data_IF_852543226257
#
_entry.id   IF_852543226257
#
_cell.length_a   1.000
_cell.length_b   1.000
_cell.length_c   1.000
_cell.angle_alpha   90.00
_cell.angle_beta   90.00
_cell.angle_gamma   90.00
#
_symmetry.space_group_name_H-M   'P 1'
#
loop_
_entity.id
_entity.type
_entity.pdbx_description
1 polymer ?
#
# COMPACT_ATOMS: atom_id res chain seq x y z
N UNK A 1 -1.06 1.64 -6.26
CA UNK A 1 -1.47 1.82 -5.24
C UNK A 1 -2.89 0.96 -4.86
N UNK A 2 -3.82 0.81 -5.82
CA UNK A 2 -5.12 0.45 -6.18
C UNK A 2 -5.02 -1.17 -5.31
N UNK A 3 -4.26 -2.23 -6.13
CA UNK A 3 -3.41 -3.31 -6.18
C UNK A 3 -2.99 -3.66 -4.78
N UNK A 4 -2.24 -2.95 -4.33
CA UNK A 4 -1.20 -3.11 -3.26
C UNK A 4 -1.93 -3.14 -2.28
N UNK A 5 -2.96 -2.23 -1.94
CA UNK A 5 -4.09 -1.79 -0.92
C UNK A 5 -4.94 -3.01 -1.00
N UNK A 6 -5.66 -3.45 -1.95
CA UNK A 6 -6.14 -5.03 -2.24
C UNK A 6 -5.66 -5.58 -1.22
N UNK A 7 -4.38 -6.16 -1.83
CA UNK A 7 -3.28 -7.30 -1.42
C UNK A 7 -3.52 -7.39 0.22
N UNK A 8 -2.54 -6.33 0.41
CA UNK A 8 -2.58 -5.93 1.85
C UNK A 8 -3.71 -6.18 2.88
N UNK A 9 -4.98 -5.63 2.27
CA UNK A 9 -6.13 -5.77 3.15
C UNK A 9 -6.50 -7.46 3.30
N UNK A 10 -6.41 -8.41 2.34
CA UNK A 10 -6.63 -9.42 2.54
C UNK A 10 -5.78 -10.40 3.29
N UNK A 11 -4.47 -10.07 3.11
CA UNK A 11 -3.29 -10.73 3.61
C UNK A 11 -3.37 -10.26 4.99
N UNK A 12 -4.01 -9.22 5.47
CA UNK A 12 -3.45 -8.57 6.86
C UNK A 12 -4.91 -9.30 7.58
N UNK A 13 -5.73 -9.27 6.86
CA UNK A 13 -7.08 -10.65 7.44
C UNK A 13 -7.07 -11.91 7.97
N UNK A 14 -6.38 -12.65 7.07
CA UNK A 14 -5.95 -13.86 7.21
C UNK A 14 -4.58 -13.56 8.14
N UNK A 15 -3.66 -13.25 8.29
CA UNK A 15 -3.14 -12.92 9.41
C UNK A 15 -3.60 -12.87 10.53
N UNK A 16 -4.73 -11.43 10.73
CA UNK A 16 -5.26 -11.78 11.79
C UNK A 16 -6.25 -12.62 12.46
N UNK A 17 -6.56 -13.22 11.12
CA UNK A 17 -7.65 -14.27 11.48
C UNK A 17 -6.95 -15.46 12.35
N UNK A 18 -5.67 -15.93 11.75
CA UNK A 18 -4.70 -16.86 12.39
C UNK A 18 -4.08 -16.41 13.64
N UNK A 19 -3.65 -15.41 13.87
CA UNK A 19 -3.35 -15.12 15.16
C UNK A 19 -4.45 -14.73 16.28
N UNK A 20 -5.47 -14.38 15.88
CA UNK A 20 -6.87 -14.55 16.98
C UNK A 20 -7.02 -16.10 17.22
N UNK A 21 -6.50 -17.15 16.49
CA UNK A 21 -6.80 -18.45 16.70
C UNK A 21 -5.39 -18.84 17.83
N UNK A 22 -4.51 -18.53 17.31
CA UNK A 22 -3.12 -18.99 17.72
C UNK A 22 -3.49 -18.01 19.63
N UNK A 23 -3.88 -17.07 19.80
CA UNK A 23 -4.44 -16.27 21.27
C UNK A 23 -5.11 -17.16 21.66
N UNK A 24 -6.51 -17.42 21.09
CA UNK A 24 -7.47 -18.56 21.93
C UNK A 24 -6.77 -19.50 22.46
N UNK A 25 -5.51 -20.69 21.77
CA UNK A 25 -5.27 -21.71 21.57
C UNK A 25 -3.93 -20.91 23.00
N UNK A 26 -3.25 -20.26 23.07
CA UNK A 26 -2.73 -20.03 24.08
C UNK A 26 -3.33 -19.13 25.06
N UNK A 27 -4.17 -18.88 25.70
CA UNK A 27 -5.17 -18.51 26.70
C UNK A 27 -5.42 -19.84 27.32
N UNK A 28 -5.95 -20.97 26.43
CA UNK A 28 -6.32 -22.25 27.05
C UNK A 28 -4.81 -22.75 27.88
N UNK A 29 -3.79 -22.52 27.09
CA UNK A 29 -2.58 -23.04 27.85
C UNK A 29 -2.16 -22.09 28.74
N UNK A 30 -2.39 -20.94 29.15
CA UNK A 30 -2.26 -19.93 29.99
C UNK A 30 -3.00 -20.94 31.41
N UNK A 31 -4.17 -21.09 31.42
CA UNK A 31 -5.12 -21.68 32.01
C UNK A 31 -4.82 -23.54 32.64
N UNK A 32 -4.04 -24.22 31.53
CA UNK A 32 -3.65 -25.63 31.63
C UNK A 32 -2.13 -25.09 32.59
N UNK A 33 -1.72 -24.31 32.21
CA UNK A 33 -0.09 -24.03 33.76
C UNK A 33 -0.50 -23.20 34.73
N UNK A 34 -1.52 -22.72 34.64
CA UNK A 34 -1.84 -21.90 36.03
C UNK A 34 -2.46 -22.99 37.35
N UNK A 35 -2.81 -23.98 36.70
CA UNK A 35 -3.06 -25.55 37.54
C UNK A 35 -2.22 -26.03 37.84
N UNK A 36 -1.27 -26.73 36.96
CA UNK A 36 -0.31 -27.17 37.00
C UNK A 36 1.06 -26.61 37.89
N UNK A 37 0.78 -25.03 37.96
CA UNK A 37 1.81 -24.34 39.05
C UNK A 37 1.15 -24.76 40.27
N UNK A 38 -0.38 -24.62 40.58
CA UNK A 38 -0.91 -25.16 41.46
C UNK A 38 -0.47 -26.19 42.12
N UNK A 39 -0.21 -27.64 41.96
CA UNK A 39 0.29 -28.72 41.80
C UNK A 39 1.63 -29.03 41.85
N UNK A 40 2.39 -27.95 41.72
CA UNK A 40 3.97 -27.92 41.61
C UNK A 40 4.24 -28.60 40.36
N UNK A 41 3.84 -28.64 39.43
CA UNK A 41 4.09 -29.23 37.91
C UNK A 41 4.62 -28.69 37.25
N UNK A 42 4.62 -27.28 36.85
CA UNK A 42 4.98 -26.41 36.49
C UNK A 42 6.03 -25.25 37.09
N UNK A 43 6.48 -24.19 36.87
CA UNK A 43 7.45 -23.27 37.37
C UNK A 43 6.31 -21.93 37.28
N UNK A 44 6.74 -21.02 37.89
CA UNK A 44 5.67 -19.97 37.55
C UNK A 44 5.98 -19.52 36.35
N UNK A 45 7.28 -19.61 35.87
CA UNK A 45 8.07 -19.01 34.93
C UNK A 45 7.74 -19.66 33.37
N UNK A 46 7.62 -20.70 33.49
CA UNK A 46 6.21 -20.96 32.64
C UNK A 46 4.94 -20.72 32.77
N UNK A 47 4.85 -20.60 33.62
CA UNK A 47 2.87 -19.46 33.67
C UNK A 47 3.47 -18.03 32.59
N UNK A 48 4.70 -17.47 33.11
CA UNK A 48 4.69 -15.98 32.96
C UNK A 48 5.12 -15.93 31.50
N UNK A 49 5.71 -17.13 30.48
CA UNK A 49 6.11 -17.10 29.52
C UNK A 49 4.90 -17.30 28.77
N UNK A 50 4.05 -18.43 28.70
CA UNK A 50 2.47 -18.38 28.33
C UNK A 50 1.72 -17.22 28.45
N UNK A 51 1.67 -16.39 29.48
CA UNK A 51 0.82 -15.34 29.66
C UNK A 51 1.52 -14.19 28.62
N UNK A 52 2.98 -14.05 28.30
CA UNK A 52 3.60 -13.19 27.75
C UNK A 52 3.25 -13.67 26.23
N UNK A 53 3.49 -14.74 26.08
CA UNK A 53 2.82 -15.59 24.26
C UNK A 53 1.57 -14.99 24.23
N UNK A 54 0.24 -15.28 24.73
CA UNK A 54 -1.20 -15.07 24.85
C UNK A 54 -0.93 -13.41 24.50
N UNK A 55 -0.32 -12.50 25.12
CA UNK A 55 -0.08 -11.19 25.36
C UNK A 55 0.20 -10.69 23.98
N UNK A 56 1.52 -11.27 23.04
CA UNK A 56 2.04 -10.54 22.33
C UNK A 56 0.91 -10.73 21.02
N UNK A 57 0.91 -12.41 20.66
CA UNK A 57 0.12 -13.04 20.31
C UNK A 57 -1.15 -11.77 19.97
N UNK A 58 -2.38 -11.81 20.67
CA UNK A 58 -3.41 -11.14 21.10
C UNK A 58 -3.09 -9.67 20.25
N UNK A 59 -1.69 -8.91 20.99
CA UNK A 59 -1.16 -7.53 20.14
C UNK A 59 -1.22 -7.56 19.00
N UNK A 60 -0.60 -8.23 18.21
CA UNK A 60 0.05 -8.47 16.60
C UNK A 60 -1.62 -8.69 15.98
N UNK A 61 -2.29 -9.85 16.69
CA UNK A 61 -3.73 -10.00 15.79
C UNK A 61 -4.28 -8.72 15.72
N UNK A 62 -4.20 -8.15 16.81
CA UNK A 62 -5.45 -6.24 16.34
C UNK A 62 -4.81 -5.11 15.81
N UNK A 63 -3.29 -5.46 16.01
CA UNK A 63 -2.22 -5.20 15.01
C UNK A 63 -2.58 -4.91 13.64
N UNK A 64 -2.70 -6.60 13.27
CA UNK A 64 -2.58 -6.86 11.64
C UNK A 64 -4.35 -6.81 11.02
N UNK A 65 -5.21 -6.65 12.18
CA UNK A 65 -7.17 -6.47 12.34
C UNK A 65 -6.70 -4.90 11.77
N UNK A 66 -5.75 -3.86 12.33
CA UNK A 66 -6.33 -2.98 12.26
C UNK A 66 -5.04 -2.38 10.95
N UNK A 67 -4.31 -2.84 10.47
CA UNK A 67 -3.71 -2.68 9.27
C UNK A 67 -4.32 -3.55 8.05
N UNK A 68 -5.72 -3.83 8.06
CA UNK A 68 -6.65 -4.59 6.97
C UNK A 68 -7.19 -3.20 7.28
N UNK A 69 -7.93 -3.06 7.87
CA UNK A 69 -8.70 -1.88 8.11
C UNK A 69 -8.11 -0.01 7.44
N UNK A 70 -6.66 -0.24 7.50
CA UNK A 70 -5.81 0.60 6.70
C UNK A 70 -5.82 0.44 5.46
N UNK A 71 -5.36 -0.89 5.35
CA UNK A 71 -5.47 -0.25 3.77
C UNK A 71 -6.81 -0.52 3.32
N UNK A 72 -7.88 -0.98 3.85
CA UNK A 72 -9.05 -0.61 2.88
C UNK A 72 -9.72 0.83 2.90
N UNK A 73 -9.03 1.63 3.78
CA UNK A 73 -9.00 3.38 3.65
C UNK A 73 -8.09 3.72 2.52
N UNK A 74 -7.14 3.60 2.48
CA UNK A 74 -6.36 3.35 1.66
C UNK A 74 -6.96 2.85 0.24
N UNK A 75 -7.30 2.07 -0.38
CA UNK A 75 -8.40 1.48 -1.21
C UNK A 75 -8.89 2.48 -1.64
N UNK A 76 -10.44 3.13 -0.95
CA UNK A 76 -10.69 3.92 -0.60
C UNK A 76 -10.31 5.52 -1.44
N UNK A 77 -8.87 5.97 -1.03
CA UNK A 77 -8.75 7.14 -1.22
C UNK A 77 -8.35 6.95 -2.48
N UNK A 78 -7.05 5.82 -3.04
CA UNK A 78 -7.31 5.21 -4.36
C UNK A 78 -8.04 5.58 -5.50
N UNK A 79 -9.20 5.01 -5.14
CA UNK A 79 -10.33 4.83 -5.99
C UNK A 79 -11.56 6.19 -5.77
N UNK A 80 -10.96 7.06 -5.49
CA UNK A 80 -11.98 8.98 -4.67
C UNK A 80 -13.36 8.49 -4.05
N UNK A 81 -13.33 7.23 -3.66
CA UNK A 81 -14.60 6.51 -2.73
C UNK A 81 -14.31 7.21 -1.35
N UNK A 82 -13.29 7.65 -1.02
CA UNK A 82 -13.48 7.32 0.64
C UNK A 82 -14.23 8.63 1.64
N UNK A 83 -14.09 9.97 0.74
CA UNK A 83 -15.02 11.11 1.18
C UNK A 83 -16.53 10.67 1.30
N UNK A 84 -16.74 9.91 -0.09
CA UNK A 84 -18.26 9.71 -0.23
C UNK A 84 -19.03 8.32 1.06
N UNK A 85 -17.57 7.46 0.99
CA UNK A 85 -17.94 6.29 2.17
C UNK A 85 -18.16 7.03 3.68
N UNK A 86 -17.07 8.12 4.25
CA UNK A 86 -17.64 8.59 5.07
C UNK A 86 -18.00 9.74 5.24
N UNK A 87 -19.09 10.04 3.87
CA UNK A 87 -19.99 11.34 4.46
C UNK A 87 -19.76 12.80 4.33
N UNK A 88 -18.23 12.81 3.98
CA UNK A 88 -17.52 13.83 3.99
C UNK A 88 -17.37 15.08 3.00
N UNK A 89 -17.59 16.27 2.88
CA UNK A 89 -17.44 17.28 1.81
C UNK A 89 -15.79 17.14 1.38
N UNK A 90 -15.92 17.31 -0.08
CA UNK A 90 -14.55 18.04 -0.25
C UNK A 90 -14.59 18.98 0.28
N UNK A 91 -13.06 19.31 0.34
CA UNK A 91 -12.42 21.13 0.64
C UNK A 91 -13.29 21.80 -1.02
N UNK A 92 -12.84 22.88 -0.89
CA UNK A 92 -13.55 23.89 -1.91
C UNK A 92 -12.32 23.43 -2.59
N UNK A 93 -10.93 23.53 -2.71
CA UNK A 93 -9.69 22.96 -3.11
C UNK A 93 -9.93 21.92 -4.28
N UNK A 94 -10.76 21.18 -4.00
CA UNK A 94 -11.00 19.94 -4.55
C UNK A 94 -11.89 20.35 -5.94
N UNK A 95 -12.15 21.38 -6.51
CA UNK A 95 -12.66 21.97 -7.54
C UNK A 95 -11.62 22.89 -8.45
N UNK A 96 -11.67 22.63 -9.81
CA UNK A 96 -10.44 23.74 -10.53
C UNK A 96 -11.42 25.22 -10.38
N UNK A 97 -11.17 25.83 -9.63
CA UNK A 97 -11.62 27.31 -9.65
C UNK A 97 -10.98 28.32 -9.86
N UNK A 98 -9.56 28.45 -9.49
CA UNK A 98 -8.47 28.96 -9.64
C UNK A 98 -7.98 29.80 -10.98
N UNK A 99 -8.00 29.37 -12.04
CA UNK A 99 -8.10 29.84 -13.39
C UNK A 99 -9.41 30.48 -13.97
N UNK A 100 -10.34 30.25 -13.74
CA UNK A 100 -11.43 31.42 -13.79
C UNK A 100 -11.60 31.90 -13.42
N UNK A 101 -11.53 31.86 -11.84
CA UNK A 101 -11.47 33.07 -10.73
C UNK A 101 -10.21 34.00 -11.31
N UNK A 102 -9.24 34.08 -11.86
CA UNK A 102 -7.65 34.97 -11.78
C UNK A 102 -7.74 35.43 -13.31
N UNK A 103 -8.92 34.27 -13.96
CA UNK A 103 -8.97 35.04 -15.35
C UNK A 103 -7.23 34.55 -15.92
N UNK A 104 -7.05 34.15 -15.82
CA UNK A 104 -5.67 33.42 -16.18
C UNK A 104 -5.29 33.13 -18.15
N UNK A 105 -4.92 33.99 -18.64
CA UNK A 105 -4.86 33.60 -19.71
C UNK A 105 -4.43 32.33 -20.56
N UNK A 106 -5.02 31.50 -21.63
CA UNK A 106 -4.62 30.14 -22.09
C UNK A 106 -3.61 30.32 -22.35
N UNK A 107 -2.90 29.66 -22.09
CA UNK A 107 -1.39 28.87 -22.41
C UNK A 107 -1.90 29.09 -23.57
N UNK A 108 -1.01 29.99 -24.20
CA UNK A 108 -0.34 29.53 -26.14
C UNK A 108 0.01 28.13 -26.24
N UNK A 109 -0.92 27.81 -27.81
CA UNK A 109 -0.44 27.29 -28.32
C UNK A 109 1.07 27.06 -28.87
N UNK A 110 2.20 26.18 -27.89
CA UNK A 110 3.10 25.87 -27.86
C UNK A 110 3.37 24.86 -28.91
N UNK A 111 3.95 25.60 -30.38
CA UNK A 111 4.47 24.82 -31.60
C UNK A 111 5.29 23.69 -30.39
N UNK A 112 5.12 22.38 -29.83
CA UNK A 112 5.55 21.47 -29.41
C UNK A 112 6.20 20.87 -30.38
N UNK A 113 7.82 21.39 -30.26
CA UNK A 113 9.06 21.33 -31.53
C UNK A 113 9.28 19.98 -31.80
N UNK A 114 8.45 19.92 -33.29
CA UNK A 114 8.34 18.30 -34.02
C UNK A 114 9.15 17.72 -33.23
N UNK A 115 9.02 16.88 -32.92
CA UNK A 115 9.96 15.79 -32.13
C UNK A 115 11.08 15.49 -33.32
N UNK A 116 11.82 15.84 -33.13
CA UNK A 116 13.24 15.46 -34.52
C UNK A 116 13.05 14.05 -34.66
N UNK A 117 13.19 13.19 -35.64
CA UNK A 117 13.11 11.98 -35.12
C UNK A 117 14.86 11.49 -34.48
N UNK A 118 14.46 10.96 -33.37
CA UNK A 118 15.82 10.34 -32.72
C UNK A 118 17.15 9.28 -33.98
N UNK A 119 16.23 9.21 -34.29
CA UNK A 119 17.12 8.21 -35.71
C UNK A 119 17.70 9.45 -36.91
N UNK A 120 18.90 9.45 -36.45
CA UNK A 120 20.22 9.98 -37.92
C UNK A 120 20.12 8.80 -38.83
N UNK A 121 19.51 9.27 -39.95
CA UNK A 121 19.68 8.58 -40.87
C UNK A 121 21.11 8.86 -41.44
N UNK A 122 21.93 7.83 -41.63
CA UNK A 122 23.41 7.58 -42.40
C UNK A 122 23.10 8.20 -44.05
N UNK A 123 23.03 9.62 -43.75
CA UNK A 123 23.18 10.47 -45.35
C UNK A 123 24.60 10.80 -44.83
N UNK A 124 25.96 10.39 -45.36
CA UNK A 124 27.25 10.85 -45.11
C UNK A 124 27.16 12.39 -45.36
N UNK A 125 28.06 13.29 -44.76
CA UNK A 125 27.97 14.31 -44.84
C UNK A 125 28.82 14.62 -46.24
N UNK A 126 29.49 13.67 -46.80
CA UNK A 126 29.73 13.89 -48.31
C UNK A 126 30.27 12.06 -48.56
N UNK A 127 29.47 12.04 -49.33
CA UNK A 127 29.33 10.45 -50.46
C UNK A 127 31.08 10.76 -51.15
N UNK A 128 31.68 10.11 -50.94
CA UNK A 128 33.24 9.73 -51.35
C UNK A 128 33.24 8.81 -52.14
N UNK A 129 32.04 8.08 -52.47
CA UNK A 129 32.02 6.95 -53.58
C UNK A 129 30.95 7.26 -54.74
N UNK A 130 30.48 8.09 -54.86
CA UNK A 130 29.89 9.19 -56.01
C UNK A 130 30.66 8.69 -57.31
N UNK A 131 32.24 8.82 -57.21
CA UNK A 131 31.98 8.99 -58.27
C UNK A 131 32.46 7.87 -59.11
N UNK A 132 32.72 6.74 -58.07
CA UNK A 132 33.11 4.49 -58.57
C UNK A 132 31.59 4.39 -58.69
N UNK A 133 30.51 4.89 -58.38
CA UNK A 133 28.96 4.01 -58.91
C UNK A 133 28.94 4.45 -60.33
N UNK A 134 29.45 5.02 -61.00
CA UNK A 134 28.96 5.57 -62.08
C UNK A 134 29.48 5.30 -63.41
N UNK A 135 30.32 3.80 -63.17
CA UNK A 135 30.80 2.82 -64.18
C UNK A 135 30.05 1.91 -64.36
#
# INVERSE_FOLDING_TARGET
>A
AVRISWDRRFRQAEIAKTLRQQASASQRLVGSYREQFKVGQRSLLDVLDAQNTRFNTATLADTASYASLFAEYRLLAATGQLLKTMNLQPAKQAAAYARTEFATPETADTETYARTPSEQKNDLPFDILAPVRKK
#
